data_IF_111023642644
#
_entry.id   IF_111023642644
#
_cell.length_a   1.000
_cell.length_b   1.000
_cell.length_c   1.000
_cell.angle_alpha   90.00
_cell.angle_beta   90.00
_cell.angle_gamma   90.00
#
_symmetry.space_group_name_H-M   'P 1'
#
loop_
_entity.id
_entity.type
_entity.pdbx_description
1 polymer ?
#
# COMPACT_ATOMS: atom_id res chain seq x y z
N UNK A 1 -13.92 3.54 -12.22
CA UNK A 1 -13.15 2.46 -11.21
C UNK A 1 -11.35 3.05 -10.85
N UNK A 2 -11.12 3.17 -10.04
CA UNK A 2 -9.40 3.19 -9.54
C UNK A 2 -8.63 2.40 -9.32
N UNK A 3 -7.54 2.53 -9.16
CA UNK A 3 -6.08 1.68 -8.66
C UNK A 3 -6.43 1.80 -7.35
N UNK A 4 -6.10 0.43 -6.88
CA UNK A 4 -6.74 0.18 -4.81
C UNK A 4 -4.89 0.22 -4.77
N UNK A 5 -5.05 0.16 -3.68
CA UNK A 5 -3.85 0.34 -2.52
C UNK A 5 -3.96 -1.32 -1.25
N UNK A 6 -3.19 -1.66 -1.09
CA UNK A 6 -2.48 -2.29 -0.22
C UNK A 6 -1.84 -2.40 0.54
N UNK A 7 -1.87 -2.23 1.98
CA UNK A 7 -0.84 -1.88 2.55
C UNK A 7 -0.42 -2.60 3.99
N UNK A 8 0.30 -3.53 3.71
CA UNK A 8 1.24 -4.72 4.46
C UNK A 8 1.83 -4.33 5.62
N UNK A 9 1.28 -4.85 6.86
CA UNK A 9 2.11 -4.23 7.71
C UNK A 9 1.86 -5.33 8.64
N UNK A 10 2.88 -5.27 9.72
CA UNK A 10 3.27 -6.50 11.11
C UNK A 10 2.16 -6.22 12.16
N UNK A 11 1.36 -5.02 12.03
CA UNK A 11 0.32 -4.30 12.95
C UNK A 11 -0.76 -4.26 12.35
N UNK A 12 -1.66 -5.14 13.42
CA UNK A 12 -3.04 -4.66 12.60
C UNK A 12 -3.86 -3.36 12.99
N UNK A 13 -3.36 -2.25 14.09
CA UNK A 13 -3.52 -1.11 13.92
C UNK A 13 -3.01 -0.24 13.23
N UNK A 14 -1.25 0.02 13.00
CA UNK A 14 -1.08 0.27 11.65
C UNK A 14 -1.39 0.46 10.31
N UNK A 15 -1.36 -0.55 10.20
CA UNK A 15 -1.65 -0.76 8.65
C UNK A 15 -3.82 -0.13 8.41
N UNK A 16 -4.29 -0.47 9.39
CA UNK A 16 -5.63 0.28 9.94
C UNK A 16 -5.65 1.59 9.91
N UNK A 17 -4.65 2.25 10.89
CA UNK A 17 -4.78 3.92 11.00
C UNK A 17 -4.22 4.37 9.57
N UNK A 18 -2.97 3.80 8.86
CA UNK A 18 -2.59 4.26 8.17
C UNK A 18 -3.81 4.71 6.43
N UNK A 19 -4.66 3.53 6.73
CA UNK A 19 -5.83 3.28 5.99
C UNK A 19 -6.73 4.26 5.84
N UNK A 20 -6.97 4.61 7.57
CA UNK A 20 -7.92 5.88 7.96
C UNK A 20 -7.37 7.00 7.19
N UNK A 21 -6.13 7.43 7.63
CA UNK A 21 -5.44 8.57 7.26
C UNK A 21 -5.83 8.60 5.52
N UNK A 22 -4.83 7.86 4.65
CA UNK A 22 -4.81 7.94 3.45
C UNK A 22 -6.90 8.15 3.18
N UNK A 23 -7.16 7.02 3.33
CA UNK A 23 -8.80 7.12 3.02
C UNK A 23 -9.63 8.67 2.77
N UNK A 24 -9.21 9.52 4.03
CA UNK A 24 -9.63 10.85 4.12
C UNK A 24 -9.44 11.69 3.21
N UNK A 25 -8.12 11.70 2.34
CA UNK A 25 -7.98 12.19 1.14
C UNK A 25 -8.57 11.41 -0.39
N UNK A 26 -8.91 10.47 -0.16
CA UNK A 26 -9.27 9.60 -1.52
C UNK A 26 -9.92 8.67 -1.03
N UNK A 27 -11.66 9.21 -0.80
CA UNK A 27 -12.78 8.74 -0.62
C UNK A 27 -13.35 7.50 -1.90
N UNK A 28 -13.03 7.72 -2.86
CA UNK A 28 -13.33 6.72 -4.17
C UNK A 28 -12.19 5.92 -4.22
N UNK A 29 -11.12 5.72 -3.79
CA UNK A 29 -10.22 4.43 -4.03
C UNK A 29 -9.96 3.35 -2.61
N UNK A 30 -10.19 2.33 -3.19
CA UNK A 30 -10.23 1.30 -2.09
C UNK A 30 -8.65 1.23 -1.53
N UNK A 31 -8.87 1.28 -0.30
CA UNK A 31 -7.55 1.12 0.52
C UNK A 31 -7.44 -0.07 1.61
N UNK A 32 -7.14 -0.86 1.42
CA UNK A 32 -7.11 -2.36 2.13
C UNK A 32 -6.42 -2.75 3.08
N UNK A 33 -6.17 -2.59 4.29
CA UNK A 33 -5.21 -2.93 5.36
C UNK A 33 -5.00 -4.58 5.44
N UNK A 34 -4.01 -4.96 5.39
CA UNK A 34 -3.49 -6.28 5.49
C UNK A 34 -2.49 -6.10 6.46
N UNK A 35 -2.49 -6.28 7.95
CA UNK A 35 -1.97 -5.52 8.83
C UNK A 35 -2.02 -6.94 10.27
N UNK A 36 -0.87 -7.39 10.51
CA UNK A 36 -1.02 -8.25 11.59
C UNK A 36 -1.28 -10.09 11.46
N UNK A 37 -1.25 -10.63 12.10
CA UNK A 37 -1.67 -12.37 12.03
C UNK A 37 -3.25 -12.08 12.32
N UNK A 38 -3.89 -13.12 11.69
CA UNK A 38 -5.38 -13.75 11.80
C UNK A 38 -6.05 -13.08 13.12
N UNK A 39 -5.14 -13.79 14.45
CA UNK A 39 -5.36 -13.41 15.53
C UNK A 39 -5.40 -11.93 16.10
N UNK A 40 -4.66 -11.11 15.23
CA UNK A 40 -4.16 -9.96 15.30
C UNK A 40 -2.69 -9.55 16.56
N UNK A 41 -1.95 -11.04 16.08
CA UNK A 41 -0.41 -10.86 17.05
C UNK A 41 0.01 -9.96 16.05
N UNK A 42 1.40 -9.73 15.85
CA UNK A 42 2.08 -9.18 15.02
C UNK A 42 3.29 -10.00 14.40
N UNK A 43 2.62 -9.97 12.70
CA UNK A 43 3.22 -10.40 11.28
C UNK A 43 2.36 -9.92 10.79
N UNK A 44 3.07 -10.92 9.86
CA UNK A 44 2.29 -10.45 8.26
C UNK A 44 1.32 -11.84 7.67
N UNK A 45 0.39 -11.86 7.55
CA UNK A 45 -0.31 -13.07 6.88
C UNK A 45 -0.38 -13.14 5.30
N UNK A 46 0.05 -14.66 4.44
CA UNK A 46 -0.14 -14.31 3.08
C UNK A 46 -1.93 -14.36 3.08
N UNK A 47 -2.94 -14.60 4.07
CA UNK A 47 -4.07 -15.07 3.64
C UNK A 47 -4.69 -13.46 3.75
N UNK A 48 -4.47 -13.01 4.67
CA UNK A 48 -4.84 -11.25 4.86
C UNK A 48 -4.69 -10.51 3.52
N UNK A 49 -3.21 -10.75 3.04
CA UNK A 49 -3.11 -9.83 1.82
C UNK A 49 -3.57 -10.05 0.50
N UNK A 50 -3.37 -11.65 0.63
CA UNK A 50 -4.28 -12.32 -0.63
C UNK A 50 -5.61 -11.77 -0.56
N UNK A 51 -6.41 -11.55 0.42
CA UNK A 51 -7.78 -11.03 0.55
C UNK A 51 -7.89 -9.32 0.36
N UNK A 52 -7.08 -8.88 1.08
CA UNK A 52 -6.74 -7.07 0.74
C UNK A 52 -6.41 -6.95 -1.07
N UNK A 53 -5.66 -7.71 -1.70
CA UNK A 53 -5.29 -7.90 -2.95
C UNK A 53 -6.84 -7.94 -3.85
N UNK A 54 -7.80 -8.94 -3.42
CA UNK A 54 -9.03 -9.24 -3.76
C UNK A 54 -9.90 -7.81 -3.86
N UNK A 55 -9.78 -6.97 -2.94
CA UNK A 55 -10.60 -6.26 -2.62
C UNK A 55 -10.36 -5.03 -2.89
N UNK A 56 -9.38 -4.55 -3.20
CA UNK A 56 -8.26 -3.58 -3.99
C UNK A 56 -8.74 -3.62 -5.16
N UNK A 57 -8.30 -5.05 -5.90
CA UNK A 57 -7.96 -4.99 -7.47
C UNK A 57 -9.37 -4.91 -8.19
N UNK A 58 -9.71 -3.95 -8.44
CA UNK A 58 -11.53 -3.91 -9.50
C UNK A 58 -11.31 -3.91 -11.05
N UNK A 59 -9.91 -4.07 -11.38
CA UNK A 59 -9.24 -4.60 -12.72
C UNK A 59 -8.47 -3.63 -13.39
N UNK A 60 -8.46 -2.10 -12.97
CA UNK A 60 -7.37 -1.69 -13.03
C UNK A 60 -6.21 -1.56 -11.92
N UNK A 61 -5.67 -2.83 -11.37
CA UNK A 61 -4.81 -2.74 -10.87
C UNK A 61 -5.21 -2.27 -9.24
N UNK A 62 -3.76 -3.01 -8.52
CA UNK A 62 -3.38 -2.48 -6.98
C UNK A 62 -2.18 -2.53 -6.73
N UNK A 63 -1.40 -1.47 -6.05
CA UNK A 63 -0.11 -1.43 -5.64
C UNK A 63 -0.20 -2.26 -4.14
N UNK A 64 1.09 -2.83 -3.66
CA UNK A 64 1.09 -3.28 -2.37
C UNK A 64 2.60 -1.95 -1.82
N UNK A 65 1.81 -1.22 -0.95
CA UNK A 65 3.16 -0.81 0.18
C UNK A 65 3.48 -1.53 1.47
N UNK A 66 4.70 -1.96 1.47
CA UNK A 66 4.64 -3.09 3.32
C UNK A 66 5.76 -1.85 3.80
N UNK A 67 5.45 -2.14 5.51
CA UNK A 67 6.21 -1.29 6.79
C UNK A 67 7.77 -2.03 6.85
N UNK A 68 8.38 -3.05 6.68
CA UNK A 68 9.37 -3.60 6.68
C UNK A 68 9.77 -4.69 5.57
N UNK A 69 10.75 -4.92 5.73
CA UNK A 69 11.47 -6.01 4.72
C UNK A 69 10.64 -7.65 4.76
N UNK A 70 10.62 -7.65 5.99
CA UNK A 70 9.74 -9.18 5.85
C UNK A 70 8.21 -9.04 5.91
N UNK A 71 8.04 -8.08 5.51
CA UNK A 71 6.80 -7.73 4.60
C UNK A 71 6.42 -8.06 3.83
N UNK A 72 7.60 -7.41 2.87
CA UNK A 72 7.85 -7.45 1.52
C UNK A 72 7.86 -8.77 0.90
N UNK A 73 8.35 -9.77 1.71
CA UNK A 73 8.77 -11.07 1.20
C UNK A 73 7.34 -12.23 1.15
N UNK A 74 5.96 -11.91 2.17
CA UNK A 74 4.88 -12.53 2.29
C UNK A 74 4.11 -11.52 1.32
N UNK A 75 4.39 -10.69 0.69
CA UNK A 75 3.65 -10.31 -0.41
C UNK A 75 4.01 -10.59 -1.42
N UNK A 76 5.63 -10.51 -1.55
CA UNK A 76 5.84 -11.03 -3.06
C UNK A 76 5.16 -12.72 -3.07
N UNK A 77 5.21 -13.63 -1.91
CA UNK A 77 4.52 -14.98 -1.68
C UNK A 77 3.43 -15.02 -2.48
N UNK A 78 2.51 -13.66 -1.68
CA UNK A 78 0.81 -13.83 -2.40
C UNK A 78 0.77 -13.19 -3.63
N UNK A 79 1.60 -12.52 -4.51
CA UNK A 79 1.57 -12.45 -5.55
C UNK A 79 1.81 -13.40 -6.44
N UNK A 80 3.13 -13.87 -6.15
CA UNK A 80 3.25 -15.22 -7.38
C UNK A 80 1.78 -16.27 -6.93
N UNK A 81 1.28 -16.32 -5.98
CA UNK A 81 0.30 -16.98 -6.07
C UNK A 81 -1.05 -16.19 -6.98
N UNK A 82 -1.22 -15.49 -7.50
CA UNK A 82 -2.59 -14.90 -8.29
C UNK A 82 -2.67 -15.53 -9.84
N UNK A 83 -3.77 -15.52 -10.14
CA UNK A 83 -3.87 -15.94 -11.57
C UNK A 83 -3.34 -14.88 -12.50
N UNK A 84 -2.42 -15.32 -13.55
CA UNK A 84 -1.46 -14.66 -14.97
C UNK A 84 -2.04 -13.19 -14.92
N UNK A 85 -3.53 -13.42 -15.15
CA UNK A 85 -3.96 -11.37 -15.96
C UNK A 85 -3.70 -10.62 -14.42
N UNK A 86 -4.54 -11.11 -12.81
CA UNK A 86 -4.51 -10.42 -11.88
C UNK A 86 -3.20 -10.00 -11.40
N UNK A 87 -2.02 -10.85 -12.07
CA UNK A 87 -0.35 -10.86 -11.56
C UNK A 87 0.37 -9.96 -12.07
N UNK A 88 -0.02 -9.52 -13.08
CA UNK A 88 0.37 -8.75 -14.08
C UNK A 88 0.14 -6.88 -14.00
N UNK A 89 -1.35 -6.69 -12.77
CA UNK A 89 -1.31 -5.90 -12.94
C UNK A 89 -1.51 -5.13 -11.25
N UNK A 90 -0.62 -6.24 -10.25
CA UNK A 90 -0.66 -5.98 -9.15
C UNK A 90 0.68 -6.28 -8.66
N UNK A 91 1.11 -5.12 -7.94
CA UNK A 91 2.75 -4.59 -8.14
C UNK A 91 3.23 -3.79 -6.77
N UNK A 92 3.78 -4.61 -6.01
CA UNK A 92 4.79 -4.11 -5.07
C UNK A 92 5.43 -3.15 -5.36
N UNK A 93 5.48 -1.87 -4.49
CA UNK A 93 6.53 -0.77 -4.83
C UNK A 93 7.06 -0.74 -2.98
N UNK A 94 8.59 -0.28 -3.10
CA UNK A 94 9.39 -0.08 -2.07
C UNK A 94 9.65 1.70 -2.07
N UNK A 95 8.33 1.81 -0.80
CA UNK A 95 8.24 3.73 -0.59
C UNK A 95 8.17 3.44 0.40
N UNK A 96 8.07 4.66 1.32
CA UNK A 96 7.74 4.94 2.34
C UNK A 96 6.32 4.51 2.54
N UNK A 97 6.34 3.99 3.72
CA UNK A 97 5.10 3.31 3.83
C UNK A 97 4.16 4.69 4.08
N UNK A 98 4.18 5.12 5.17
CA UNK A 98 3.29 6.10 4.96
C UNK A 98 2.83 7.56 4.05
N UNK A 99 3.75 8.29 4.03
CA UNK A 99 3.73 9.01 2.75
C UNK A 99 3.86 8.66 1.54
N UNK A 100 4.08 7.32 1.09
CA UNK A 100 4.14 6.37 -0.45
C UNK A 100 2.17 6.22 -0.07
N UNK A 101 2.04 5.99 0.41
CA UNK A 101 0.59 5.50 0.66
C UNK A 101 -0.46 6.76 0.51
N UNK A 102 -0.19 7.90 1.40
CA UNK A 102 -0.74 8.79 1.02
C UNK A 102 -0.79 9.68 -0.52
N UNK A 103 0.26 9.53 -0.72
CA UNK A 103 0.57 10.27 -2.60
C UNK A 103 0.10 9.09 -3.33
N UNK A 104 0.60 7.83 -2.94
CA UNK A 104 -0.14 6.88 -3.68
C UNK A 104 -2.28 7.31 -3.74
N UNK A 105 -2.51 7.08 -2.96
CA UNK A 105 -4.42 7.34 -2.46
C UNK A 105 -4.59 8.60 -3.76
N UNK A 106 -3.62 9.45 -3.20
CA UNK A 106 -4.39 10.98 -3.92
C UNK A 106 -3.98 10.83 -5.87
N UNK A 107 -2.85 9.96 -5.81
CA UNK A 107 -2.94 9.46 -7.30
C UNK A 107 -4.35 9.06 -8.32
N UNK A 108 -4.55 7.93 -7.31
CA UNK A 108 -5.35 7.21 -7.60
C UNK A 108 -6.62 7.77 -7.60
N UNK A 109 -7.03 8.68 -6.77
CA UNK A 109 -8.52 9.55 -6.69
C UNK A 109 -8.91 10.30 -7.54
N UNK A 110 -7.41 11.00 -8.23
CA UNK A 110 -7.34 11.85 -9.46
C UNK A 110 -7.68 10.76 -10.45
N UNK A 111 -8.00 9.71 -10.27
CA UNK A 111 -7.55 8.60 -11.61
C UNK A 111 -6.61 8.81 -12.78
N UNK A 112 -5.24 8.51 -11.75
CA UNK A 112 -4.24 8.12 -12.23
C UNK A 112 -4.04 6.87 -12.53
N UNK A 113 -3.97 6.28 -13.96
CA UNK A 113 -3.30 4.75 -13.71
C UNK A 113 -2.74 4.04 -12.74
N UNK A 114 -2.36 2.56 -13.52
CA UNK A 114 -1.46 2.14 -12.72
C UNK A 114 0.33 2.54 -12.67
N UNK A 115 0.41 3.29 -13.66
CA UNK A 115 2.17 3.79 -13.73
C UNK A 115 1.99 4.94 -12.89
N UNK A 116 1.18 6.15 -12.77
CA UNK A 116 0.97 7.62 -12.16
C UNK A 116 0.67 6.82 -10.99
N UNK A 117 -0.14 5.81 -10.42
CA UNK A 117 -0.20 5.41 -8.98
C UNK A 117 1.29 5.27 -8.52
N UNK A 118 2.12 4.24 -9.30
CA UNK A 118 3.59 3.88 -8.81
C UNK A 118 4.32 4.80 -8.57
N UNK A 119 4.51 5.61 -9.30
CA UNK A 119 5.45 6.96 -9.73
C UNK A 119 5.09 7.99 -8.59
N UNK A 120 4.16 8.29 -8.44
CA UNK A 120 3.67 9.07 -7.05
C UNK A 120 4.03 8.06 -6.12
N UNK A 121 3.97 6.80 -5.51
CA UNK A 121 4.45 6.59 -4.33
C UNK A 121 5.55 6.16 -4.45
N UNK A 122 6.47 6.38 -5.58
CA UNK A 122 7.82 6.25 -5.47
C UNK A 122 8.93 7.81 -5.27
N UNK A 123 7.88 8.51 -5.78
CA UNK A 123 8.49 10.00 -5.62
C UNK A 123 8.61 10.55 -4.21
N UNK A 124 7.87 9.71 -2.75
CA UNK A 124 7.57 9.86 -1.80
C UNK A 124 9.20 9.57 -1.38
N UNK A 125 10.05 9.00 -1.66
CA UNK A 125 11.23 8.34 -1.51
C UNK A 125 11.98 9.68 -1.84
N UNK A 126 11.91 11.18 -2.16
CA UNK A 126 12.82 12.03 -2.19
C UNK A 126 11.81 12.85 -2.24
N UNK A 127 10.46 13.14 -1.46
CA UNK A 127 9.79 14.06 -0.86
C UNK A 127 10.11 14.63 0.41
N UNK A 128 10.62 15.78 1.12
CA UNK A 128 10.73 15.98 2.51
C UNK A 128 9.98 16.93 2.96
N UNK A 129 9.67 16.56 4.22
CA UNK A 129 8.79 17.21 5.09
C UNK A 129 9.26 18.90 5.20
N UNK A 130 8.41 19.34 5.69
CA UNK A 130 8.57 20.85 5.47
C UNK A 130 9.82 20.96 6.94
N UNK A 131 10.77 21.45 6.97
CA UNK A 131 12.01 22.19 7.44
C UNK A 131 13.07 21.21 7.87
N UNK A 132 12.95 20.09 6.70
CA UNK A 132 14.45 19.28 7.30
C UNK A 132 14.62 18.90 8.43
N UNK A 133 15.84 19.07 8.67
CA UNK A 133 16.66 18.56 10.15
C UNK A 133 17.12 19.95 10.75
N UNK A 134 16.28 20.33 11.94
CA UNK A 134 17.01 21.44 12.77
C UNK A 134 18.07 21.58 13.13
N UNK A 135 18.64 22.02 13.01
CA UNK A 135 20.64 22.77 13.85
C UNK A 135 20.00 22.26 15.44
N UNK A 136 20.99 21.67 15.99
CA UNK A 136 21.26 20.70 17.53
C UNK A 136 22.40 22.12 17.48
N UNK A 137 22.29 22.79 18.58
CA UNK A 137 23.26 23.90 19.43
C UNK A 137 23.45 23.60 20.44
#
# INVERSE_FOLDING_TARGET
MTVGLVLVSHSRELAQGLADVAGQMAPSVTIAPAGGLEDGAIGTSFDLITSAITSADSGEGAILLYDLGSGYLTAETAVEFLEPDQAERVVIVDAPFVLGAVSAAIAAQVGGDLRAVIAAALDARTANGPGGVRTLD
#
